data_IF_349079255239
#
_entry.id   IF_349079255239
#
_cell.length_a   1.000
_cell.length_b   1.000
_cell.length_c   1.000
_cell.angle_alpha   90.00
_cell.angle_beta   90.00
_cell.angle_gamma   90.00
#
_symmetry.space_group_name_H-M   'P 1'
#
loop_
_entity.id
_entity.type
_entity.pdbx_description
1 polymer ?
#
# COMPACT_ATOMS: atom_id res chain seq x y z
N UNK A 1 11.49 -1.72 -3.28
CA UNK A 1 12.76 -1.63 -2.75
C UNK A 1 13.19 -0.81 -2.66
N UNK A 2 14.00 0.28 -1.78
CA UNK A 2 14.44 1.56 -2.16
C UNK A 2 16.14 1.44 -1.95
N UNK A 3 16.52 2.32 -3.03
CA UNK A 3 18.21 1.49 -3.42
C UNK A 3 18.36 3.29 -3.21
N UNK A 4 19.88 3.54 -2.49
CA UNK A 4 19.88 4.65 -2.06
C UNK A 4 20.52 5.13 -3.28
N UNK A 5 20.85 6.69 -3.79
CA UNK A 5 21.27 6.78 -5.03
C UNK A 5 22.64 6.98 -5.34
N UNK A 6 23.82 7.18 -4.33
CA UNK A 6 24.99 6.78 -4.29
C UNK A 6 25.21 5.30 -4.99
N UNK A 7 24.43 4.32 -4.74
CA UNK A 7 24.57 2.87 -5.32
C UNK A 7 23.55 2.43 -6.24
N UNK A 8 22.77 2.86 -6.85
CA UNK A 8 22.05 3.13 -7.82
C UNK A 8 23.06 3.65 -9.15
N UNK A 9 23.90 5.10 -9.21
CA UNK A 9 24.59 5.90 -10.13
C UNK A 9 25.79 4.89 -9.93
N UNK A 10 26.40 4.35 -9.40
CA UNK A 10 27.40 3.17 -9.29
C UNK A 10 27.54 1.89 -10.30
N UNK A 11 25.91 1.54 -10.84
CA UNK A 11 25.54 0.67 -11.56
C UNK A 11 25.29 1.49 -12.93
N UNK A 12 25.80 0.21 -13.70
CA UNK A 12 25.63 0.31 -15.54
C UNK A 12 23.83 0.43 -15.62
N UNK A 13 23.87 0.26 -16.68
CA UNK A 13 22.50 0.61 -17.06
C UNK A 13 21.81 -0.50 -17.00
N UNK A 14 22.82 -2.28 -17.56
CA UNK A 14 22.05 -3.44 -17.16
C UNK A 14 22.25 -3.97 -16.16
N UNK A 15 22.30 -3.62 -14.92
CA UNK A 15 22.30 -3.94 -14.07
C UNK A 15 20.94 -3.07 -13.23
N UNK A 16 21.27 -1.84 -13.27
CA UNK A 16 19.87 -0.84 -13.29
C UNK A 16 18.22 -1.17 -13.67
N UNK A 17 18.13 -2.01 -14.74
CA UNK A 17 17.34 -2.57 -15.82
C UNK A 17 16.71 -3.73 -15.04
N UNK A 18 18.13 -4.84 -14.78
CA UNK A 18 18.14 -6.20 -14.27
C UNK A 18 17.15 -5.94 -12.46
N UNK A 19 18.12 -4.76 -12.00
CA UNK A 19 17.20 -4.41 -10.29
C UNK A 19 15.87 -4.10 -10.28
N UNK A 20 15.75 -3.22 -11.16
CA UNK A 20 14.13 -2.49 -11.41
C UNK A 20 13.03 -4.13 -11.93
N UNK A 21 13.52 -4.84 -13.06
CA UNK A 21 12.75 -5.79 -13.20
C UNK A 21 12.23 -7.13 -12.32
N UNK A 22 13.56 -7.17 -11.47
CA UNK A 22 13.01 -8.30 -10.70
C UNK A 22 12.04 -7.67 -9.33
N UNK A 23 12.68 -6.28 -8.91
CA UNK A 23 11.87 -5.52 -7.96
C UNK A 23 10.66 -5.22 -7.94
N UNK A 24 10.23 -5.13 -9.40
CA UNK A 24 8.41 -4.84 -9.65
C UNK A 24 8.01 -6.29 -10.07
N UNK A 25 8.67 -7.29 -10.38
CA UNK A 25 8.41 -8.55 -10.04
C UNK A 25 7.38 -9.13 -8.77
N UNK A 26 8.85 -9.14 -7.95
CA UNK A 26 8.73 -9.30 -6.45
C UNK A 26 7.58 -8.59 -6.05
N UNK A 27 7.57 -7.02 -6.27
CA UNK A 27 6.67 -6.63 -5.42
C UNK A 27 4.87 -7.00 -6.00
N UNK A 28 5.07 -7.67 -7.13
CA UNK A 28 3.49 -7.86 -8.13
C UNK A 28 3.29 -9.28 -6.99
N UNK A 29 4.47 -9.73 -7.20
CA UNK A 29 4.27 -11.51 -6.56
C UNK A 29 4.28 -11.40 -4.92
N UNK A 30 4.85 -10.56 -4.18
CA UNK A 30 4.45 -10.11 -2.57
C UNK A 30 3.16 -9.54 -1.93
N UNK A 31 2.90 -8.81 -3.42
CA UNK A 31 1.17 -8.41 -2.94
C UNK A 31 0.35 -9.00 -3.59
N UNK A 32 0.31 -9.84 -4.44
CA UNK A 32 -0.45 -11.36 -4.49
C UNK A 32 -0.77 -12.17 -3.44
N UNK A 33 0.58 -12.29 -2.93
CA UNK A 33 1.02 -13.60 -1.88
C UNK A 33 -0.11 -13.01 -0.62
N UNK A 34 0.27 -11.61 -0.50
CA UNK A 34 -0.41 -10.75 0.84
C UNK A 34 -2.09 -10.80 0.47
N UNK A 35 -2.42 -10.36 -0.72
CA UNK A 35 -3.93 -10.57 -0.61
C UNK A 35 -4.27 -11.56 -0.72
N UNK A 36 -3.65 -12.80 -1.10
CA UNK A 36 -4.30 -14.10 -1.09
C UNK A 36 -4.38 -14.52 0.96
N UNK A 37 -3.62 -13.96 1.58
CA UNK A 37 -3.66 -14.76 2.97
C UNK A 37 -4.65 -13.31 3.59
N UNK A 38 -4.39 -12.17 3.37
CA UNK A 38 -5.67 -11.07 3.70
C UNK A 38 -6.90 -11.98 3.38
N UNK A 39 -7.59 -12.54 2.51
CA UNK A 39 -8.37 -12.46 1.96
C UNK A 39 -9.04 -14.48 2.17
N UNK A 40 -7.71 -14.96 3.10
CA UNK A 40 -7.98 -16.07 3.87
C UNK A 40 -7.70 -15.85 5.59
N UNK A 41 -7.19 -15.19 5.92
CA UNK A 41 -6.97 -14.89 7.21
C UNK A 41 -8.79 -14.52 8.13
N UNK A 42 -9.76 -13.70 7.29
CA UNK A 42 -11.09 -13.48 8.11
C UNK A 42 -11.56 -15.26 8.75
N UNK A 43 -11.29 -16.16 7.85
CA UNK A 43 -11.95 -17.29 8.03
C UNK A 43 -11.31 -18.24 9.02
N UNK A 44 -9.52 -17.79 8.91
CA UNK A 44 -8.93 -18.95 9.75
C UNK A 44 -8.87 -18.30 11.21
N UNK A 45 -9.56 -16.98 11.43
CA UNK A 45 -9.94 -16.48 13.24
C UNK A 45 -11.06 -16.93 13.37
N UNK A 46 -11.84 -16.92 12.23
CA UNK A 46 -13.37 -17.55 12.50
C UNK A 46 -12.96 -18.99 13.55
N UNK A 47 -12.58 -20.03 12.64
CA UNK A 47 -11.77 -21.20 13.24
C UNK A 47 -11.02 -20.96 14.54
N UNK A 48 -10.38 -20.18 14.82
CA UNK A 48 -9.56 -20.64 15.95
C UNK A 48 -10.68 -19.67 16.65
N UNK A 49 -11.81 -19.49 17.04
CA UNK A 49 -12.89 -19.14 17.86
C UNK A 49 -12.56 -17.58 17.83
N UNK A 50 -12.29 -16.83 17.39
CA UNK A 50 -12.00 -14.86 16.96
C UNK A 50 -13.27 -14.94 16.77
N UNK A 51 -14.07 -14.07 17.08
CA UNK A 51 -15.14 -12.90 16.79
C UNK A 51 -14.59 -12.33 15.73
N UNK A 52 -15.42 -12.45 14.61
CA UNK A 52 -14.81 -11.15 13.13
C UNK A 52 -16.42 -10.59 12.89
N UNK A 53 -16.06 -9.21 13.12
CA UNK A 53 -17.27 -8.42 13.24
C UNK A 53 -17.24 -8.16 11.46
N UNK A 54 -17.84 -8.48 10.72
CA UNK A 54 -18.47 -7.42 9.82
C UNK A 54 -18.53 -6.10 9.83
N UNK A 55 -18.26 -4.97 9.39
CA UNK A 55 -18.70 -3.71 9.80
C UNK A 55 -19.76 -2.53 8.46
N UNK A 56 -20.33 -2.22 8.71
CA UNK A 56 -20.30 -0.52 7.41
C UNK A 56 -18.77 0.24 7.66
N UNK A 57 -18.20 0.36 6.83
CA UNK A 57 -17.05 0.86 6.77
C UNK A 57 -17.11 2.70 6.92
N UNK A 58 -18.12 2.95 6.05
CA UNK A 58 -18.55 4.60 5.72
C UNK A 58 -18.44 5.08 6.73
N UNK A 59 -18.98 5.44 8.26
CA UNK A 59 -18.83 6.23 8.73
C UNK A 59 -17.48 6.45 9.90
N UNK A 60 -16.73 5.37 9.69
CA UNK A 60 -14.97 5.15 9.98
C UNK A 60 -14.01 6.05 8.85
N UNK A 61 -14.50 5.71 7.62
CA UNK A 61 -13.86 6.72 6.56
C UNK A 61 -14.30 8.14 6.71
N UNK A 62 -15.31 8.67 6.56
CA UNK A 62 -15.82 9.89 7.08
C UNK A 62 -15.25 10.32 8.26
N UNK A 63 -15.40 9.86 9.30
CA UNK A 63 -15.11 10.80 10.28
C UNK A 63 -13.32 10.82 10.70
N UNK A 64 -12.67 10.03 9.53
CA UNK A 64 -11.06 10.25 9.22
C UNK A 64 -10.47 10.99 8.57
N UNK A 65 -11.48 10.89 7.16
CA UNK A 65 -11.59 11.66 6.15
C UNK A 65 -11.05 13.68 6.26
N UNK A 66 -11.76 13.69 7.44
CA UNK A 66 -11.46 15.65 7.81
C UNK A 66 -10.26 15.79 8.35
N UNK A 67 -9.39 14.49 8.87
CA UNK A 67 -8.04 14.92 9.89
C UNK A 67 -7.10 14.88 8.36
N UNK A 68 -7.15 14.76 6.76
CA UNK A 68 -6.52 14.36 6.09
C UNK A 68 -5.90 15.69 5.63
N UNK A 69 -6.96 16.74 5.80
CA UNK A 69 -5.83 18.09 5.25
C UNK A 69 -6.03 18.85 6.36
N UNK A 70 -6.10 18.33 8.01
CA UNK A 70 -5.81 18.92 8.84
C UNK A 70 -4.41 19.79 9.09
N UNK A 71 -4.36 20.22 10.38
CA UNK A 71 -2.99 21.09 10.37
C UNK A 71 -1.54 20.63 10.28
N UNK A 72 -1.72 19.27 10.70
CA UNK A 72 -0.44 18.23 10.05
C UNK A 72 -0.21 18.10 8.78
N UNK A 73 -1.10 18.19 7.62
CA UNK A 73 -0.98 18.55 6.08
C UNK A 73 -0.05 18.96 5.67
N UNK A 74 1.14 18.13 4.82
CA UNK A 74 2.06 19.13 4.29
C UNK A 74 1.86 19.03 2.95
N UNK A 75 0.75 18.89 1.99
CA UNK A 75 -0.03 19.04 0.90
C UNK A 75 -0.81 19.75 0.84
N UNK A 76 -0.93 19.92 -0.55
CA UNK A 76 -2.42 21.27 -1.33
C UNK A 76 -3.51 20.16 -1.09
N UNK A 77 -4.78 20.93 -1.27
CA UNK A 77 -5.97 20.65 -1.55
C UNK A 77 -6.15 19.68 -3.11
N UNK A 78 -5.50 20.15 -4.15
CA UNK A 78 -5.23 19.99 -5.35
C UNK A 78 -4.62 18.51 -5.87
N UNK A 79 -3.61 18.09 -4.59
CA UNK A 79 -3.22 17.41 -5.09
C UNK A 79 -3.72 15.98 -4.02
N UNK A 80 -4.28 16.21 -2.79
CA UNK A 80 -5.50 15.53 -2.50
C UNK A 80 -6.24 14.62 -3.21
N UNK A 81 -6.92 15.61 -4.21
CA UNK A 81 -8.23 15.33 -4.65
C UNK A 81 -7.77 14.59 -5.92
N UNK A 82 -6.30 14.86 -6.51
CA UNK A 82 -5.87 14.27 -7.61
C UNK A 82 -5.77 12.38 -7.03
N UNK A 83 -5.15 12.53 -5.63
CA UNK A 83 -4.80 10.85 -5.16
C UNK A 83 -6.01 10.57 -5.10
N UNK A 84 -7.16 11.10 -4.73
CA UNK A 84 -8.65 10.37 -4.40
C UNK A 84 -9.40 10.01 -5.99
N UNK A 85 -8.93 10.62 -7.01
CA UNK A 85 -9.19 10.51 -8.40
C UNK A 85 -9.03 9.42 -8.70
N UNK A 86 -7.64 8.57 -8.26
CA UNK A 86 -6.79 7.31 -9.05
C UNK A 86 -7.35 6.08 -8.55
N UNK A 87 -8.03 5.27 -9.45
CA UNK A 87 -8.93 4.43 -9.65
C UNK A 87 -8.18 2.66 -9.56
#
# INVERSE_FOLDING_TARGET
TIVGGPAWDAMDDADRTALTDVTKQTSVCATDAIIKAENELADWFRGQGVQVNEVDRAPFIEAVKKLHNGEAATWDQATYDRLQAIE
#
